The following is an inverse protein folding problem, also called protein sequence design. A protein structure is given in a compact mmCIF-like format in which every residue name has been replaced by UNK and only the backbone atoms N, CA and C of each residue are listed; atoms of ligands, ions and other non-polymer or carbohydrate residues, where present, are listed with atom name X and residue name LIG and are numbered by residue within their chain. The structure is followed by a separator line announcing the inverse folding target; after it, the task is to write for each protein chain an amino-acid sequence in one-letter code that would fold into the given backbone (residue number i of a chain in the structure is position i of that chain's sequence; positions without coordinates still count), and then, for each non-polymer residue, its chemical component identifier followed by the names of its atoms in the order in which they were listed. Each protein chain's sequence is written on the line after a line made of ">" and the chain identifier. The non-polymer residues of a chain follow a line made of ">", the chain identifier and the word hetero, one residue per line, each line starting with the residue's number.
data_IF_369338981183
#
_entry.id   IF_369338981183
#
_cell.length_a   1.000
_cell.length_b   1.000
_cell.length_c   1.000
_cell.angle_alpha   90.00
_cell.angle_beta   90.00
_cell.angle_gamma   90.00
#
_symmetry.space_group_name_H-M   'P 1'
#
loop_
_entity.id
_entity.type
_entity.pdbx_description
1 polymer ?
2 polymer ?
3 non-polymer ?
4 non-polymer ?
5 water ?
#
# COMPACT_ATOMS: atom_id res chain seq x y z
N UNK A 3 3.44 -8.65 -11.97
CA UNK A 3 2.44 -8.35 -10.96
C UNK A 3 2.89 -7.17 -10.11
N UNK A 4 2.06 -6.12 -10.03
CA UNK A 4 2.46 -4.92 -9.32
C UNK A 4 2.42 -5.15 -7.81
N UNK A 5 3.46 -4.69 -7.12
CA UNK A 5 3.59 -4.81 -5.68
C UNK A 5 3.12 -3.53 -5.01
N UNK A 6 2.59 -3.66 -3.80
CA UNK A 6 2.31 -2.49 -2.97
C UNK A 6 2.63 -2.83 -1.53
N UNK A 7 2.72 -1.79 -0.71
CA UNK A 7 3.13 -1.91 0.69
C UNK A 7 1.93 -1.64 1.58
N UNK A 8 1.86 -2.37 2.68
CA UNK A 8 0.91 -2.07 3.75
C UNK A 8 1.64 -2.06 5.08
N UNK A 9 1.15 -1.24 5.99
CA UNK A 9 1.66 -1.20 7.36
C UNK A 9 0.93 -2.25 8.19
N UNK A 10 1.64 -3.29 8.62
CA UNK A 10 1.03 -4.27 9.51
C UNK A 10 0.85 -3.69 10.91
N UNK A 11 1.89 -3.03 11.39
CA UNK A 11 1.91 -2.24 12.62
C UNK A 11 3.03 -1.23 12.46
N UNK A 12 3.08 -0.19 13.30
CA UNK A 12 4.11 0.84 13.07
C UNK A 12 5.51 0.23 13.00
N UNK A 13 6.24 0.58 11.94
CA UNK A 13 7.58 0.05 11.74
C UNK A 13 7.65 -1.28 11.02
N UNK A 14 6.52 -1.95 10.75
CA UNK A 14 6.53 -3.25 10.08
C UNK A 14 5.72 -3.14 8.80
N UNK A 15 6.38 -3.27 7.65
CA UNK A 15 5.78 -3.00 6.35
C UNK A 15 5.85 -4.25 5.49
N UNK A 16 4.68 -4.72 5.01
CA UNK A 16 4.62 -5.91 4.18
C UNK A 16 4.42 -5.51 2.73
N UNK A 17 5.10 -6.20 1.82
CA UNK A 17 4.93 -5.99 0.40
C UNK A 17 4.12 -7.14 -0.17
N UNK A 18 3.05 -6.81 -0.90
CA UNK A 18 2.04 -7.76 -1.34
C UNK A 18 1.84 -7.66 -2.84
N UNK A 19 1.34 -8.76 -3.43
CA UNK A 19 0.75 -8.70 -4.76
C UNK A 19 -0.58 -9.42 -4.76
N UNK A 20 -1.35 -9.13 -5.81
CA UNK A 20 -2.52 -9.93 -6.12
C UNK A 20 -2.08 -11.36 -6.44
N UNK A 21 -2.99 -12.30 -6.21
CA UNK A 21 -2.70 -13.68 -6.56
C UNK A 21 -3.90 -14.33 -7.25
N UNK A 22 -4.72 -15.06 -6.51
CA UNK A 22 -5.80 -15.83 -7.13
C UNK A 22 -7.17 -15.41 -6.59
N UNK A 23 -7.29 -14.15 -6.20
CA UNK A 23 -8.53 -13.67 -5.62
C UNK A 23 -8.72 -14.06 -4.17
N UNK A 24 -7.75 -14.75 -3.58
CA UNK A 24 -7.81 -15.06 -2.16
C UNK A 24 -6.74 -14.28 -1.42
N UNK A 25 -6.02 -14.95 -0.53
CA UNK A 25 -4.97 -14.25 0.22
C UNK A 25 -3.96 -13.64 -0.73
N UNK A 26 -3.51 -12.43 -0.40
CA UNK A 26 -2.46 -11.78 -1.16
C UNK A 26 -1.11 -12.48 -0.94
N UNK A 27 -0.25 -12.37 -1.94
CA UNK A 27 1.07 -13.01 -1.93
C UNK A 27 2.04 -12.11 -1.19
N UNK A 28 2.72 -12.68 -0.19
CA UNK A 28 3.69 -11.92 0.60
C UNK A 28 5.06 -11.98 -0.06
N UNK A 29 5.60 -10.82 -0.43
CA UNK A 29 6.91 -10.76 -1.08
C UNK A 29 8.05 -10.54 -0.08
N UNK A 30 7.82 -9.71 0.93
CA UNK A 30 8.84 -9.42 1.92
C UNK A 30 8.20 -8.68 3.08
N UNK A 31 8.92 -8.66 4.20
CA UNK A 31 8.58 -7.86 5.37
C UNK A 31 9.77 -6.96 5.66
N UNK A 32 9.52 -5.67 5.82
CA UNK A 32 10.56 -4.70 6.13
C UNK A 32 10.32 -4.16 7.53
N UNK A 33 11.38 -4.12 8.32
CA UNK A 33 11.35 -3.64 9.70
C UNK A 33 12.15 -2.36 9.78
N UNK A 34 11.51 -1.28 10.19
CA UNK A 34 12.20 -0.01 10.36
C UNK A 34 13.34 -0.15 11.35
N UNK A 35 14.55 0.25 10.94
CA UNK A 35 15.67 0.25 11.87
C UNK A 35 15.56 1.34 12.93
N UNK A 36 14.69 2.34 12.72
CA UNK A 36 14.40 3.27 13.80
C UNK A 36 13.75 2.53 14.96
N UNK A 37 12.91 1.53 14.66
CA UNK A 37 12.11 0.89 15.68
C UNK A 37 12.54 -0.52 16.06
N UNK A 38 13.35 -1.19 15.24
CA UNK A 38 13.70 -2.59 15.46
C UNK A 38 15.21 -2.79 15.38
N UNK A 39 15.76 -3.41 16.42
CA UNK A 39 17.04 -4.08 16.26
C UNK A 39 16.84 -5.35 15.44
N UNK A 40 17.95 -5.94 14.99
CA UNK A 40 17.82 -7.18 14.25
C UNK A 40 17.26 -8.27 15.15
N UNK A 41 17.65 -8.27 16.43
CA UNK A 41 17.11 -9.25 17.37
C UNK A 41 15.60 -9.07 17.52
N UNK A 42 15.15 -7.82 17.64
CA UNK A 42 13.72 -7.59 17.79
C UNK A 42 12.95 -7.98 16.53
N UNK A 43 13.54 -7.76 15.35
CA UNK A 43 12.85 -8.13 14.12
C UNK A 43 12.72 -9.64 14.03
N UNK A 44 13.76 -10.37 14.42
CA UNK A 44 13.68 -11.83 14.40
C UNK A 44 12.66 -12.33 15.42
N UNK A 45 12.56 -11.66 16.58
CA UNK A 45 11.55 -12.03 17.57
C UNK A 45 10.15 -11.72 17.06
N UNK A 46 9.97 -10.59 16.37
CA UNK A 46 8.67 -10.24 15.81
C UNK A 46 8.21 -11.32 14.84
N UNK A 47 9.11 -11.74 13.96
CA UNK A 47 8.74 -12.79 13.01
C UNK A 47 8.38 -14.08 13.72
N UNK A 48 9.15 -14.47 14.73
CA UNK A 48 8.82 -15.68 15.47
C UNK A 48 7.44 -15.58 16.11
N UNK A 49 7.10 -14.41 16.65
CA UNK A 49 5.82 -14.24 17.33
C UNK A 49 4.66 -14.15 16.35
N UNK A 50 4.88 -13.61 15.16
CA UNK A 50 3.79 -13.25 14.26
C UNK A 50 3.69 -14.12 13.02
N UNK A 51 4.66 -14.98 12.74
CA UNK A 51 4.63 -15.69 11.47
C UNK A 51 3.43 -16.62 11.37
N UNK A 52 2.98 -17.19 12.49
CA UNK A 52 1.81 -18.05 12.44
C UNK A 52 0.60 -17.32 11.90
N UNK A 53 0.38 -16.10 12.40
CA UNK A 53 -0.71 -15.28 11.88
C UNK A 53 -0.46 -14.92 10.42
N UNK A 54 0.79 -14.57 10.08
CA UNK A 54 1.10 -14.18 8.71
C UNK A 54 0.82 -15.30 7.72
N UNK A 55 1.11 -16.54 8.12
CA UNK A 55 0.86 -17.68 7.24
C UNK A 55 -0.61 -17.85 6.92
N UNK A 56 -1.49 -17.45 7.84
CA UNK A 56 -2.92 -17.57 7.63
C UNK A 56 -3.53 -16.35 6.97
N UNK A 57 -2.98 -15.16 7.22
CA UNK A 57 -3.55 -13.97 6.61
C UNK A 57 -3.08 -13.79 5.18
N UNK A 58 -1.88 -14.27 4.86
CA UNK A 58 -1.28 -14.07 3.55
C UNK A 58 -0.89 -15.41 2.98
N UNK A 59 -0.61 -15.40 1.68
CA UNK A 59 0.01 -16.54 1.01
C UNK A 59 1.51 -16.37 1.10
N UNK A 60 2.18 -17.31 1.77
CA UNK A 60 3.61 -17.20 2.04
C UNK A 60 4.29 -18.43 1.47
N UNK A 61 5.09 -18.24 0.43
CA UNK A 61 5.90 -19.33 -0.09
C UNK A 61 6.85 -19.82 0.99
N UNK A 62 6.88 -21.14 1.24
CA UNK A 62 7.62 -21.60 2.41
C UNK A 62 9.05 -22.00 2.08
N UNK A 63 9.29 -22.36 0.83
CA UNK A 63 10.64 -22.72 0.41
C UNK A 63 10.80 -22.29 -1.04
N UNK B 1 13.75 -21.25 2.26
CA UNK B 1 12.95 -20.45 3.17
C UNK B 1 13.19 -18.95 3.06
N UNK B 2 12.43 -18.18 3.83
CA UNK B 2 12.67 -16.73 3.88
C UNK B 2 14.09 -16.45 4.37
N UNK B 3 14.68 -15.38 3.83
CA UNK B 3 16.06 -15.01 4.15
C UNK B 3 16.09 -13.60 4.71
N UNK B 4 16.87 -13.41 5.77
CA UNK B 4 17.11 -12.08 6.32
C UNK B 4 18.16 -11.36 5.48
N UNK B 5 17.87 -10.11 5.12
CA UNK B 5 18.80 -9.27 4.39
C UNK B 5 19.06 -8.04 5.26
N UNK B 6 20.32 -7.84 5.62
CA UNK B 6 20.70 -6.86 6.63
C UNK B 6 21.63 -5.78 6.09
N UNK B 7 21.65 -5.60 4.77
CA UNK B 7 22.59 -4.69 4.12
C UNK B 7 22.04 -3.28 3.94
N UNK B 8 20.76 -3.05 4.21
CA UNK B 8 20.16 -1.72 4.08
C UNK B 8 20.19 -1.00 5.42
N UNK B 9 20.44 0.30 5.37
CA UNK B 9 20.60 1.05 6.60
C UNK B 9 19.29 1.60 7.13
N UNK B 10 18.21 1.49 6.36
CA UNK B 10 16.92 1.99 6.83
C UNK B 10 16.00 0.88 7.28
N UNK B 11 16.09 -0.30 6.66
CA UNK B 11 15.19 -1.40 6.97
C UNK B 11 15.96 -2.71 7.06
N UNK B 12 15.51 -3.56 7.98
CA UNK B 12 15.84 -4.98 7.97
C UNK B 12 14.81 -5.64 7.08
N UNK B 13 15.23 -6.52 6.17
CA UNK B 13 14.30 -7.13 5.23
C UNK B 13 14.25 -8.63 5.45
N UNK B 14 13.05 -9.17 5.55
CA UNK B 14 12.86 -10.62 5.45
C UNK B 14 12.31 -10.87 4.05
N UNK B 15 13.15 -11.44 3.19
CA UNK B 15 12.81 -11.66 1.80
C UNK B 15 12.21 -13.05 1.66
N UNK B 16 10.97 -13.13 1.20
CA UNK B 16 10.32 -14.43 1.14
C UNK B 16 10.92 -15.22 -0.03
N UNK C 3 -2.97 6.49 8.70
CA UNK C 3 -3.78 7.06 9.77
C UNK C 3 -4.25 8.51 9.47
N UNK C 4 -3.34 9.48 9.51
CA UNK C 4 -3.73 10.88 9.30
C UNK C 4 -3.69 11.19 7.80
N UNK C 5 -4.85 11.51 7.22
CA UNK C 5 -4.97 11.71 5.79
C UNK C 5 -4.92 13.20 5.46
N UNK C 6 -4.41 13.51 4.27
CA UNK C 6 -4.54 14.87 3.76
C UNK C 6 -4.81 14.81 2.27
N UNK C 7 -5.20 15.95 1.72
CA UNK C 7 -5.61 16.08 0.33
C UNK C 7 -4.57 16.89 -0.44
N UNK C 8 -4.33 16.50 -1.69
CA UNK C 8 -3.54 17.29 -2.62
C UNK C 8 -4.32 17.44 -3.92
N UNK C 9 -4.17 18.59 -4.56
CA UNK C 9 -4.76 18.82 -5.87
C UNK C 9 -3.78 18.33 -6.92
N UNK C 10 -4.16 17.28 -7.66
CA UNK C 10 -3.31 16.80 -8.74
C UNK C 10 -3.44 17.68 -9.98
N UNK C 11 -4.67 18.07 -10.30
CA UNK C 11 -4.98 19.09 -11.29
C UNK C 11 -6.33 19.66 -10.89
N UNK C 12 -6.76 20.77 -11.51
CA UNK C 12 -8.02 21.38 -11.08
C UNK C 12 -9.16 20.36 -11.10
N UNK C 13 -9.86 20.25 -9.97
CA UNK C 13 -10.97 19.33 -9.86
C UNK C 13 -10.61 17.89 -9.54
N UNK C 14 -9.32 17.56 -9.40
CA UNK C 14 -8.88 16.19 -9.13
C UNK C 14 -8.09 16.21 -7.83
N UNK C 15 -8.61 15.56 -6.79
CA UNK C 15 -8.04 15.65 -5.45
C UNK C 15 -7.68 14.26 -4.95
N UNK C 16 -6.40 14.07 -4.59
CA UNK C 16 -5.94 12.78 -4.09
C UNK C 16 -5.82 12.85 -2.58
N UNK C 17 -6.25 11.79 -1.91
CA UNK C 17 -6.10 11.68 -0.46
C UNK C 17 -4.96 10.72 -0.17
N UNK C 18 -4.02 11.17 0.66
CA UNK C 18 -2.77 10.48 0.92
C UNK C 18 -2.58 10.27 2.41
N UNK C 19 -1.76 9.27 2.74
CA UNK C 19 -1.15 9.16 4.07
C UNK C 19 0.33 8.89 3.94
N UNK C 20 1.03 9.11 5.06
CA UNK C 20 2.39 8.65 5.17
C UNK C 20 2.40 7.13 5.22
N UNK C 21 3.52 6.54 4.86
CA UNK C 21 3.59 5.09 4.93
C UNK C 21 4.91 4.61 5.54
N UNK C 22 5.93 4.40 4.72
CA UNK C 22 7.18 3.83 5.21
C UNK C 22 8.37 4.72 4.87
N UNK C 23 8.15 6.03 4.84
CA UNK C 23 9.18 6.94 4.39
C UNK C 23 9.41 6.94 2.90
N UNK C 24 8.59 6.22 2.13
CA UNK C 24 8.71 6.23 0.69
C UNK C 24 7.49 6.88 0.07
N UNK C 25 7.03 6.32 -1.05
CA UNK C 25 5.84 6.85 -1.71
C UNK C 25 4.67 6.90 -0.74
N UNK C 26 3.90 7.98 -0.81
CA UNK C 26 2.71 8.13 0.00
C UNK C 26 1.65 7.11 -0.41
N UNK C 27 0.79 6.76 0.54
CA UNK C 27 -0.27 5.78 0.32
C UNK C 27 -1.51 6.48 -0.23
N UNK C 28 -1.99 6.02 -1.38
CA UNK C 28 -3.16 6.62 -2.02
C UNK C 28 -4.42 5.98 -1.47
N UNK C 29 -5.29 6.80 -0.87
CA UNK C 29 -6.52 6.29 -0.28
C UNK C 29 -7.71 6.42 -1.23
N UNK C 30 -7.75 7.49 -2.01
CA UNK C 30 -8.86 7.71 -2.93
C UNK C 30 -8.53 8.89 -3.83
N UNK C 31 -9.27 8.98 -4.93
CA UNK C 31 -9.24 10.13 -5.84
C UNK C 31 -10.66 10.65 -5.93
N UNK C 32 -10.83 11.94 -5.71
CA UNK C 32 -12.12 12.61 -5.82
C UNK C 32 -12.10 13.53 -7.04
N UNK C 33 -13.17 13.47 -7.83
CA UNK C 33 -13.32 14.29 -9.03
C UNK C 33 -14.49 15.24 -8.81
N UNK C 34 -14.21 16.54 -8.90
CA UNK C 34 -15.26 17.53 -8.79
C UNK C 34 -16.33 17.33 -9.85
N UNK C 35 -17.59 17.25 -9.41
CA UNK C 35 -18.68 17.14 -10.38
C UNK C 35 -18.91 18.44 -11.14
N UNK C 36 -18.38 19.56 -10.66
CA UNK C 36 -18.41 20.78 -11.46
C UNK C 36 -17.63 20.59 -12.75
N UNK C 37 -16.50 19.87 -12.68
CA UNK C 37 -15.58 19.73 -13.79
C UNK C 37 -15.59 18.37 -14.47
N UNK C 38 -16.13 17.33 -13.84
CA UNK C 38 -16.02 15.97 -14.35
C UNK C 38 -17.37 15.28 -14.40
N UNK C 39 -17.77 14.83 -15.59
CA UNK C 39 -18.76 13.78 -15.69
C UNK C 39 -18.14 12.45 -15.29
N UNK C 40 -18.98 11.43 -15.13
CA UNK C 40 -18.44 10.12 -14.82
C UNK C 40 -17.59 9.60 -15.98
N UNK C 41 -17.99 9.92 -17.21
CA UNK C 41 -17.19 9.59 -18.39
C UNK C 41 -15.81 10.21 -18.30
N UNK C 42 -15.75 11.50 -17.93
CA UNK C 42 -14.47 12.19 -17.84
C UNK C 42 -13.62 11.65 -16.70
N UNK C 43 -14.24 11.32 -15.57
CA UNK C 43 -13.46 10.77 -14.45
C UNK C 43 -12.89 9.41 -14.80
N UNK C 44 -13.69 8.56 -15.44
CA UNK C 44 -13.18 7.25 -15.83
C UNK C 44 -12.05 7.39 -16.84
N UNK C 45 -12.18 8.35 -17.77
CA UNK C 45 -11.09 8.57 -18.71
C UNK C 45 -9.85 9.11 -18.02
N UNK C 46 -10.02 10.01 -17.04
CA UNK C 46 -8.86 10.49 -16.30
C UNK C 46 -8.11 9.34 -15.65
N UNK C 47 -8.84 8.41 -15.04
CA UNK C 47 -8.17 7.29 -14.39
C UNK C 47 -7.46 6.42 -15.42
N UNK C 48 -8.11 6.14 -16.55
CA UNK C 48 -7.44 5.36 -17.59
C UNK C 48 -6.14 6.02 -18.02
N UNK C 49 -6.15 7.35 -18.16
CA UNK C 49 -5.00 8.09 -18.66
C UNK C 49 -3.91 8.28 -17.61
N UNK C 50 -4.27 8.29 -16.32
CA UNK C 50 -3.33 8.69 -15.29
C UNK C 50 -2.98 7.61 -14.29
N UNK C 51 -3.64 6.45 -14.33
CA UNK C 51 -3.38 5.46 -13.29
C UNK C 51 -1.95 4.93 -13.37
N UNK C 52 -1.39 4.84 -14.57
CA UNK C 52 0.01 4.43 -14.68
C UNK C 52 0.92 5.33 -13.88
N UNK C 53 0.70 6.65 -13.98
CA UNK C 53 1.49 7.59 -13.20
C UNK C 53 1.18 7.46 -11.71
N UNK C 54 -0.08 7.24 -11.36
CA UNK C 54 -0.42 7.06 -9.96
C UNK C 54 0.32 5.86 -9.36
N UNK C 55 0.39 4.76 -10.11
CA UNK C 55 1.07 3.57 -9.59
C UNK C 55 2.56 3.82 -9.36
N UNK C 56 3.19 4.66 -10.19
CA UNK C 56 4.61 5.02 -10.12
C UNK C 56 4.89 5.97 -8.96
N UNK C 57 4.01 6.95 -8.80
CA UNK C 57 4.28 8.05 -7.88
C UNK C 57 3.72 7.83 -6.49
N UNK C 58 2.79 6.89 -6.33
CA UNK C 58 2.21 6.60 -5.03
C UNK C 58 2.20 5.11 -4.79
N UNK C 59 2.00 4.75 -3.54
CA UNK C 59 1.70 3.38 -3.18
C UNK C 59 0.21 3.15 -3.34
N UNK C 60 -0.17 2.21 -4.20
CA UNK C 60 -1.58 1.96 -4.50
C UNK C 60 -1.89 0.50 -4.21
N UNK C 61 -2.74 0.25 -3.22
CA UNK C 61 -3.19 -1.12 -3.00
C UNK C 61 -3.97 -1.58 -4.23
N UNK C 62 -3.61 -2.73 -4.81
CA UNK C 62 -4.20 -3.09 -6.10
C UNK C 62 -5.44 -3.95 -5.89
N UNK C 63 -5.45 -4.66 -4.77
CA UNK C 63 -6.56 -5.50 -4.34
C UNK C 63 -6.68 -5.35 -2.83
N UNK D 1 -10.10 -4.55 -6.27
CA UNK D 1 -9.52 -3.36 -6.84
C UNK D 1 -10.22 -2.07 -6.44
N UNK D 2 -9.76 -0.96 -7.00
CA UNK D 2 -10.43 0.32 -6.74
C UNK D 2 -11.88 0.29 -7.21
N UNK D 3 -12.74 0.98 -6.48
CA UNK D 3 -14.18 0.97 -6.73
C UNK D 3 -14.67 2.40 -6.95
N UNK D 4 -15.51 2.59 -7.97
CA UNK D 4 -16.16 3.88 -8.18
C UNK D 4 -17.34 4.01 -7.23
N UNK D 5 -17.41 5.16 -6.56
CA UNK D 5 -18.54 5.50 -5.70
C UNK D 5 -19.17 6.75 -6.29
N UNK D 6 -20.45 6.65 -6.64
CA UNK D 6 -21.15 7.69 -7.39
C UNK D 6 -22.34 8.27 -6.63
N UNK D 7 -22.40 8.07 -5.32
CA UNK D 7 -23.57 8.47 -4.54
C UNK D 7 -23.47 9.88 -3.98
N UNK D 8 -22.32 10.54 -4.11
CA UNK D 8 -22.14 11.89 -3.60
C UNK D 8 -22.39 12.90 -4.72
N UNK D 9 -23.05 14.00 -4.38
CA UNK D 9 -23.45 14.96 -5.39
C UNK D 9 -22.38 16.01 -5.67
N UNK D 10 -21.32 16.05 -4.86
CA UNK D 10 -20.23 17.00 -5.08
C UNK D 10 -19.04 16.38 -5.76
N UNK D 11 -18.75 15.10 -5.49
CA UNK D 11 -17.57 14.44 -6.03
C UNK D 11 -17.92 13.04 -6.49
N UNK D 12 -17.27 12.64 -7.59
CA UNK D 12 -17.13 11.24 -7.95
C UNK D 12 -15.91 10.73 -7.20
N UNK D 13 -16.00 9.55 -6.60
CA UNK D 13 -14.90 9.04 -5.79
C UNK D 13 -14.41 7.73 -6.39
N UNK D 14 -13.11 7.62 -6.56
CA UNK D 14 -12.48 6.32 -6.78
C UNK D 14 -11.84 5.91 -5.46
N UNK D 15 -12.45 4.92 -4.81
CA UNK D 15 -11.99 4.47 -3.50
C UNK D 15 -11.00 3.32 -3.68
N UNK D 16 -9.77 3.50 -3.22
CA UNK D 16 -8.78 2.44 -3.37
C UNK D 16 -9.11 1.30 -2.42
X LIG E 1 9.28 3.96 10.19
X LIG E 1 8.86 4.79 8.98
X LIG E 1 8.07 6.06 9.34
X LIG E 1 8.75 6.82 10.44
X LIG E 1 8.06 6.98 8.10
X LIG E 1 6.76 7.70 7.80
X LIG E 1 8.53 3.02 10.54
X LIG E 1 10.33 4.18 10.83
X LIG E 1 8.42 6.61 11.64
X LIG E 1 9.60 7.65 10.07
X LIG E 1 5.75 6.97 7.65
X LIG E 1 6.74 8.96 7.67
X LIG E 1 6.75 5.75 9.84
X LIG F 1 1.94 0.22 -5.89
X LIG F 1 1.76 1.62 -6.16
X LIG F 1 1.04 -0.62 -6.80
X LIG F 1 1.14 -0.20 -8.16
X LIG G 1 -13.65 21.97 -7.36
X LIG G 1 -13.37 22.63 -6.03
X LIG G 1 -12.92 24.09 -6.19
X LIG G 1 -13.97 24.88 -6.93
X LIG G 1 -12.67 24.66 -4.79
X LIG G 1 -12.25 26.11 -4.78
X LIG G 1 -14.82 22.00 -7.82
X LIG G 1 -12.71 21.43 -7.96
X LIG G 1 -15.03 25.17 -6.34
X LIG G 1 -13.74 25.20 -8.13
X LIG G 1 -11.75 26.61 -5.81
X LIG G 1 -12.42 26.76 -3.72
X LIG G 1 -11.70 24.16 -6.95
#
# INVERSE_FOLDING_TARGET
>A
GPEKEWVEQDEPGVYITLTALAGGARDLKRVRFSRKRFSEIQAEQWWADNRGRMYEQYNVRMV
>B
GPKWVKTDSDFIVLEI
>C
GPEKEWVEQDEPGVYITLTALAGGARDLKRVRFSRKRFSEIQAEQWWADNRGRMYEQYNVRMV
>D
GPKWVKTDSDFIVLEI
>E hetero
1 FLC CAC CA CB CBC CG CGC OA1 OA2 OB1 OB2 OG1 OG2 OHB
>F hetero
1 EDO C1 O1 C2 O2
>G hetero
1 FLC CAC CA CB CBC CG CGC OA1 OA2 OB1 OB2 OG1 OG2 OHB
#
